data_IF_109631532838
#
_entry.id   IF_109631532838
#
_cell.length_a   1.000
_cell.length_b   1.000
_cell.length_c   1.000
_cell.angle_alpha   90.00
_cell.angle_beta   90.00
_cell.angle_gamma   90.00
#
_symmetry.space_group_name_H-M   'P 1'
#
loop_
_entity.id
_entity.type
_entity.pdbx_description
1 polymer ?
#
# COMPACT_ATOMS: atom_id res chain seq x y z
N UNK A 1 -32.98 9.96 -3.22
CA UNK A 1 -32.25 9.05 -4.46
C UNK A 1 -30.90 9.40 -4.06
N UNK A 2 -30.24 7.73 -4.33
CA UNK A 2 -28.91 7.74 -3.70
C UNK A 2 -27.77 8.01 -5.04
N UNK A 3 -27.11 8.52 -3.97
CA UNK A 3 -25.92 8.72 -4.66
C UNK A 3 -24.99 7.94 -4.04
N UNK A 4 -24.81 6.42 -4.88
CA UNK A 4 -23.60 5.28 -4.89
C UNK A 4 -22.32 6.37 -5.57
N UNK A 5 -21.14 6.51 -4.84
CA UNK A 5 -19.90 6.78 -5.15
C UNK A 5 -19.90 5.68 -6.24
N UNK A 6 -20.01 5.87 -7.34
CA UNK A 6 -19.14 4.97 -8.78
C UNK A 6 -17.72 4.56 -8.04
N UNK A 7 -17.35 3.41 -7.91
CA UNK A 7 -16.29 2.79 -7.29
C UNK A 7 -15.37 2.58 -8.63
N UNK A 8 -13.86 3.10 -8.56
CA UNK A 8 -13.10 2.60 -9.88
C UNK A 8 -13.64 1.61 -11.09
N UNK A 9 -13.73 1.84 -12.12
CA UNK A 9 -14.70 0.41 -12.54
C UNK A 9 -13.48 0.11 -13.46
N UNK A 10 -12.32 0.91 -13.59
CA UNK A 10 -11.12 -0.13 -14.44
C UNK A 10 -10.20 -0.39 -13.74
N UNK A 11 -9.67 -2.08 -13.96
CA UNK A 11 -8.73 -2.22 -13.14
C UNK A 11 -7.38 -1.42 -14.01
N UNK A 12 -6.24 -1.45 -13.29
CA UNK A 12 -4.88 -0.92 -13.47
C UNK A 12 -3.71 -2.28 -13.84
N UNK A 13 -3.48 -2.46 -15.00
CA UNK A 13 -2.68 -3.36 -15.36
C UNK A 13 -1.47 -3.49 -14.57
N UNK A 14 -0.82 -2.29 -14.55
CA UNK A 14 0.59 -2.09 -13.89
C UNK A 14 0.36 -1.28 -12.42
N UNK A 15 1.36 -0.91 -11.24
CA UNK A 15 1.06 0.06 -10.54
C UNK A 15 1.97 1.10 -10.80
N UNK A 16 1.82 2.76 -10.75
CA UNK A 16 2.22 3.34 -11.12
C UNK A 16 2.21 4.61 -9.78
N UNK A 17 4.09 5.19 -9.38
CA UNK A 17 3.66 6.49 -9.31
C UNK A 17 2.78 7.90 -9.37
N UNK A 18 1.98 8.10 -8.15
CA UNK A 18 1.22 8.91 -7.75
C UNK A 18 -0.39 8.10 -8.71
N UNK A 19 -0.71 6.78 -8.61
CA UNK A 19 -1.39 6.22 -9.12
C UNK A 19 -1.74 4.79 -8.12
N UNK A 20 -1.57 4.79 -6.70
CA UNK A 20 -2.10 3.65 -5.78
C UNK A 20 -3.11 2.43 -6.50
N UNK A 21 -2.80 0.92 -6.32
CA UNK A 21 -3.63 0.31 -6.68
C UNK A 21 -3.75 -0.73 -5.22
N UNK A 22 -5.00 -1.31 -5.67
CA UNK A 22 -5.67 -2.38 -4.43
C UNK A 22 -5.44 -3.86 -4.79
N UNK A 23 -4.95 -4.44 -3.65
CA UNK A 23 -5.08 -6.24 -4.43
C UNK A 23 -4.80 -6.68 -3.32
N UNK A 24 -4.91 -8.26 -3.15
CA UNK A 24 -4.92 -9.23 -2.10
C UNK A 24 -3.38 -9.75 -1.95
N UNK A 25 -2.73 -10.04 -0.93
CA UNK A 25 -1.25 -10.00 -0.64
C UNK A 25 -1.17 -11.31 -2.08
N UNK A 26 -2.22 -12.52 -1.80
CA UNK A 26 -2.16 -13.01 -3.23
C UNK A 26 -1.78 -12.79 -4.20
N UNK A 27 -2.62 -11.77 -5.06
CA UNK A 27 -2.66 -11.02 -6.28
C UNK A 27 -1.40 -10.53 -6.18
N UNK A 28 -0.90 -10.17 -5.00
CA UNK A 28 0.08 -8.78 -5.44
C UNK A 28 1.78 -10.19 -5.86
N UNK A 29 2.00 -10.88 -5.05
CA UNK A 29 2.94 -12.03 -5.23
C UNK A 29 2.66 -12.47 -6.44
N UNK A 30 1.22 -13.11 -6.82
CA UNK A 30 1.56 -13.63 -8.21
C UNK A 30 1.63 -12.29 -9.54
N UNK A 31 1.10 -11.26 -9.67
CA UNK A 31 1.40 -10.13 -10.75
C UNK A 31 2.62 -9.91 -10.06
N UNK A 32 3.45 -9.76 -9.49
CA UNK A 32 4.95 -9.53 -9.45
C UNK A 32 5.55 -10.66 -9.74
N UNK A 33 5.26 -11.85 -9.83
CA UNK A 33 6.18 -13.00 -10.47
C UNK A 33 5.60 -13.36 -11.54
N UNK A 34 4.98 -12.06 -12.54
CA UNK A 34 4.85 -12.11 -13.81
C UNK A 34 5.37 -10.98 -14.47
N UNK A 35 5.73 -9.75 -13.95
CA UNK A 35 6.11 -8.63 -14.32
C UNK A 35 7.68 -8.71 -14.80
N UNK A 36 8.48 -7.85 -15.94
CA UNK A 36 9.55 -8.37 -15.97
C UNK A 36 10.98 -7.09 -14.82
N UNK A 37 10.02 -6.69 -13.79
CA UNK A 37 10.83 -5.97 -12.92
C UNK A 37 10.93 -6.79 -11.86
N UNK A 38 11.77 -6.80 -10.95
CA UNK A 38 11.78 -7.47 -9.50
C UNK A 38 12.20 -6.10 -8.31
N UNK A 39 10.86 -5.41 -8.08
CA UNK A 39 10.97 -4.28 -7.30
C UNK A 39 10.79 -4.69 -6.04
N UNK A 40 12.29 -4.48 -5.06
CA UNK A 40 12.61 -3.89 -3.52
C UNK A 40 10.49 -3.47 -2.61
N UNK A 41 10.30 -4.64 -2.16
CA UNK A 41 8.92 -3.89 -1.61
C UNK A 41 9.24 -3.59 0.15
N UNK A 42 8.54 -3.24 0.47
CA UNK A 42 7.94 -3.13 2.13
C UNK A 42 7.06 -2.64 2.35
N UNK A 43 6.36 -3.50 3.42
CA UNK A 43 4.89 -3.61 4.40
C UNK A 43 5.42 -2.77 5.35
N UNK A 44 4.12 -1.65 4.99
CA UNK A 44 4.17 -0.47 5.87
C UNK A 44 2.41 -1.26 6.56
N UNK A 45 3.20 -1.47 7.78
CA UNK A 45 2.14 -2.68 8.47
C UNK A 45 2.44 -2.36 10.50
N UNK A 46 1.39 -2.76 10.95
CA UNK A 46 1.46 -2.70 12.77
C UNK A 46 2.38 -4.06 13.34
N UNK A 47 2.70 -4.64 12.42
CA UNK A 47 3.41 -5.91 12.51
C UNK A 47 4.20 -6.65 11.78
N UNK A 48 5.44 -7.16 11.70
CA UNK A 48 6.73 -7.60 11.11
C UNK A 48 6.12 -8.90 10.81
N UNK A 49 5.26 -9.76 11.40
CA UNK A 49 4.81 -11.45 10.91
C UNK A 49 3.82 -11.22 9.88
N UNK A 50 3.09 -10.33 9.63
CA UNK A 50 2.48 -10.13 8.03
C UNK A 50 2.98 -9.58 6.97
N UNK A 51 3.97 -10.26 6.85
CA UNK A 51 5.06 -9.52 5.51
C UNK A 51 5.19 -10.82 4.81
N UNK A 52 5.02 -10.35 3.80
CA UNK A 52 4.88 -11.47 2.56
C UNK A 52 6.10 -11.76 2.31
N UNK A 53 7.10 -13.04 1.69
CA UNK A 53 8.16 -13.45 0.85
C UNK A 53 9.43 -12.51 1.36
N UNK A 54 10.22 -11.72 0.79
CA UNK A 54 11.04 -11.33 1.11
C UNK A 54 10.95 -9.66 1.21
N UNK A 55 9.87 -9.25 1.39
CA UNK A 55 9.39 -8.03 1.77
C UNK A 55 10.34 -7.50 2.88
N UNK A 56 10.29 -6.18 2.24
CA UNK A 56 10.97 -5.01 4.06
C UNK A 56 9.94 -5.01 4.71
N UNK A 57 10.10 -4.98 6.10
CA UNK A 57 9.11 -4.37 6.85
C UNK A 57 9.42 -2.40 7.24
N UNK A 58 8.04 -1.73 7.54
CA UNK A 58 8.12 -0.63 8.01
C UNK A 58 6.63 -0.47 8.87
N UNK A 59 7.15 -0.01 9.98
CA UNK A 59 6.29 -0.33 11.44
C UNK A 59 5.07 1.35 10.69
N UNK A 60 4.13 0.66 11.01
CA UNK A 60 3.01 1.57 10.25
C UNK A 60 2.63 2.50 12.05
N UNK A 61 2.66 1.55 12.95
CA UNK A 61 2.77 2.10 13.76
C UNK A 61 3.45 2.11 15.04
N UNK A 62 3.66 2.51 16.44
CA UNK A 62 4.45 2.61 17.21
C UNK A 62 4.06 2.99 18.79
N UNK A 63 3.80 2.09 19.75
CA UNK A 63 3.45 2.62 20.91
C UNK A 63 4.08 3.95 21.65
N UNK A 64 3.83 4.62 21.92
CA UNK A 64 3.77 5.90 22.71
C UNK A 64 4.89 6.86 21.57
N UNK A 65 4.63 6.73 20.16
CA UNK A 65 5.06 7.53 19.00
C UNK A 65 3.91 8.13 18.39
N UNK A 66 3.90 9.03 18.37
CA UNK A 66 2.66 10.09 17.64
C UNK A 66 3.45 10.29 16.20
N UNK A 67 2.04 10.44 15.36
CA UNK A 67 1.72 10.25 13.97
C UNK A 67 3.06 10.61 13.24
N UNK A 68 3.87 11.87 13.75
CA UNK A 68 4.61 12.57 13.01
C UNK A 68 6.22 11.82 13.13
N UNK A 69 6.07 11.23 13.94
CA UNK A 69 7.27 9.98 14.71
C UNK A 69 7.27 9.16 13.28
N UNK A 70 6.11 8.52 13.07
CA UNK A 70 5.77 7.52 12.41
C UNK A 70 6.16 8.19 11.10
N UNK A 71 6.07 9.01 10.48
CA UNK A 71 5.93 9.78 9.39
C UNK A 71 7.54 10.18 8.97
N UNK A 72 8.40 10.51 10.21
CA UNK A 72 9.59 10.67 10.06
C UNK A 72 10.51 9.17 9.50
N UNK A 73 9.92 8.26 10.12
CA UNK A 73 10.80 6.89 9.61
C UNK A 73 10.30 7.03 7.95
N UNK A 74 8.76 7.08 7.58
CA UNK A 74 8.93 6.81 6.43
C UNK A 74 9.54 7.64 5.63
N UNK A 75 9.93 9.23 6.28
CA UNK A 75 10.87 9.51 5.33
C UNK A 75 12.11 9.52 4.91
N UNK A 76 12.73 8.86 6.48
CA UNK A 76 14.27 8.43 6.38
C UNK A 76 14.15 7.21 5.17
N UNK A 77 13.07 6.09 5.78
CA UNK A 77 13.07 4.61 4.21
C UNK A 77 13.01 5.46 3.45
N UNK A 78 12.11 6.28 2.58
CA UNK A 78 12.56 7.19 1.54
C UNK A 78 13.79 7.50 1.23
N UNK A 79 14.02 7.99 1.86
CA UNK A 79 15.91 8.81 1.48
C UNK A 79 17.19 7.45 1.47
N UNK A 80 16.46 6.05 2.33
CA UNK A 80 17.07 4.73 1.96
C UNK A 80 16.97 3.88 1.09
N UNK A 81 15.42 4.26 0.16
CA UNK A 81 15.40 2.91 -0.65
C UNK A 81 14.41 4.08 -1.46
N UNK A 82 15.25 4.59 -2.65
CA UNK A 82 14.70 5.44 -3.19
C UNK A 82 13.88 4.42 -4.57
N UNK A 83 14.24 3.90 -4.77
CA UNK A 83 13.43 2.87 -5.75
C UNK A 83 12.29 1.75 -5.05
N UNK A 84 12.05 1.31 -3.98
CA UNK A 84 11.67 0.77 -3.61
C UNK A 84 9.63 1.06 -3.28
N UNK A 85 9.37 -0.25 -3.57
CA UNK A 85 7.57 0.44 -3.55
C UNK A 85 7.14 0.07 -2.32
N UNK A 86 6.35 0.69 -1.66
CA UNK A 86 5.28 0.99 -0.52
C UNK A 86 4.33 -0.27 -0.74
N UNK A 87 4.12 -1.15 0.19
CA UNK A 87 3.01 -1.56 0.23
C UNK A 87 2.41 -1.61 1.48
N UNK A 88 0.97 -0.81 1.25
CA UNK A 88 0.59 -0.59 2.34
C UNK A 88 -0.64 -1.16 3.06
N UNK A 89 -0.63 -1.51 4.54
CA UNK A 89 -1.16 -2.68 5.04
C UNK A 89 -2.95 -2.29 5.24
N UNK A 90 -3.65 -2.49 4.50
CA UNK A 90 -5.27 -2.31 4.81
C UNK A 90 -6.12 -3.29 4.98
N UNK A 91 -5.46 -4.57 5.32
CA UNK A 91 -6.09 -5.68 5.72
C UNK A 91 -7.06 -5.84 6.96
N UNK A 92 -8.22 -6.55 7.23
CA UNK A 92 -9.26 -6.39 8.29
C UNK A 92 -8.26 -7.15 9.51
N UNK A 93 -8.32 -6.34 10.83
CA UNK A 93 -7.60 -6.45 11.81
C UNK A 93 -6.47 -5.86 11.70
N UNK A 94 -5.78 -5.47 11.19
CA UNK A 94 -4.83 -5.00 11.45
C UNK A 94 -4.77 -3.24 11.64
N UNK A 95 -4.57 -3.11 12.18
CA UNK A 95 -4.27 -1.30 13.08
C UNK A 95 -4.27 -0.17 11.89
N UNK A 96 -4.85 0.35 11.26
CA UNK A 96 -4.78 1.54 10.58
C UNK A 96 -3.01 2.14 11.12
N UNK A 97 -2.65 2.47 9.71
CA UNK A 97 -1.20 3.01 10.05
C UNK A 97 -1.81 4.49 10.80
N UNK A 98 -0.23 4.65 12.07
CA UNK A 98 -0.40 6.17 12.34
C UNK A 98 0.35 7.07 11.61
N UNK A 99 -1.05 8.18 10.87
CA UNK A 99 -0.09 8.86 10.14
C UNK A 99 -0.77 10.15 10.50
N UNK A 100 -0.14 11.47 9.96
CA UNK A 100 -0.77 13.11 10.49
C UNK A 100 -1.87 13.00 9.29
N UNK A 101 -2.99 13.00 8.75
CA UNK A 101 -3.88 13.33 8.18
C UNK A 101 -4.83 12.52 7.31
N UNK A 102 -5.07 12.65 6.12
CA UNK A 102 -5.44 12.01 5.41
C UNK A 102 -4.97 10.60 4.46
N UNK A 103 -4.93 9.34 5.04
CA UNK A 103 -4.41 8.12 4.15
C UNK A 103 -4.92 8.21 2.70
N UNK A 104 -5.44 8.83 2.12
CA UNK A 104 -5.56 8.97 0.60
C UNK A 104 -4.83 9.74 -0.63
N UNK A 105 -4.96 10.95 0.60
CA UNK A 105 -4.08 12.35 0.43
C UNK A 105 -2.22 11.76 0.32
N UNK A 106 -2.65 11.17 1.35
CA UNK A 106 -0.72 10.81 1.76
C UNK A 106 -0.37 9.68 0.15
N UNK A 107 -1.14 8.72 0.39
CA UNK A 107 -0.61 8.02 -1.17
C UNK A 107 -0.99 8.36 -2.30
N UNK A 108 -1.69 9.17 -2.85
CA UNK A 108 -1.82 9.95 -3.86
C UNK A 108 -0.64 11.00 -4.00
N UNK A 109 -0.20 11.59 -3.24
CA UNK A 109 1.23 12.39 -3.01
C UNK A 109 2.43 11.93 -3.03
N UNK A 110 1.84 10.60 -2.54
CA UNK A 110 3.53 9.50 -2.44
C UNK A 110 4.33 9.48 -3.16
N UNK A 111 5.68 9.46 -3.30
CA UNK A 111 6.99 9.69 -4.33
C UNK A 111 7.01 8.15 -4.76
N UNK A 112 6.42 7.38 -5.04
CA UNK A 112 7.17 6.09 -4.94
C UNK A 112 5.25 5.21 -5.39
N UNK A 113 5.68 4.37 -5.85
CA UNK A 113 5.02 3.12 -6.16
C UNK A 113 3.97 2.66 -4.79
N UNK A 114 2.71 2.58 -4.88
CA UNK A 114 1.73 2.12 -3.48
C UNK A 114 1.22 1.12 -3.65
N UNK A 115 1.15 0.13 -3.16
CA UNK A 115 -0.06 -1.30 -3.20
C UNK A 115 -0.15 -0.93 -1.96
N UNK A 116 -1.93 -0.87 -2.26
CA UNK A 116 -3.03 -1.13 -1.23
C UNK A 116 -3.24 -2.56 -0.94
N UNK A 117 -2.38 -3.54 0.50
CA UNK A 117 -2.72 -4.57 0.20
C UNK A 117 -4.28 -4.62 1.73
N UNK A 118 -5.42 -5.97 0.83
CA UNK A 118 -6.21 -5.87 1.06
C UNK A 118 -6.55 -6.95 1.62
N UNK A 119 -7.78 -7.39 3.02
CA UNK A 119 -7.96 -8.79 2.72
C UNK A 119 -8.77 -9.35 1.60
N UNK A 120 -10.13 -8.33 0.98
CA UNK A 120 -10.81 -8.98 -0.37
C UNK A 120 -10.83 -7.56 -1.29
N UNK A 121 -10.48 -7.93 -2.17
CA UNK A 121 -9.76 -6.74 -3.74
C UNK A 121 -11.23 -6.98 -4.40
N UNK A 122 -12.16 -8.00 -4.74
CA UNK A 122 -13.65 -7.58 -5.20
C UNK A 122 -14.46 -6.20 -4.27
N UNK A 123 -14.49 -5.79 -3.12
CA UNK A 123 -14.77 -5.00 -2.76
C UNK A 123 -14.89 -3.83 -3.84
N UNK A 124 -16.02 -2.50 -3.43
CA UNK A 124 -15.44 -1.51 -3.93
C UNK A 124 -14.56 -0.58 -2.83
N UNK A 125 -13.25 -0.61 -3.52
CA UNK A 125 -11.83 0.20 -2.88
C UNK A 125 -12.13 2.07 -3.39
N UNK A 126 -11.49 2.76 -2.88
CA UNK A 126 -11.40 4.15 -3.24
C UNK A 126 -10.01 4.13 -4.44
N UNK A 127 -9.31 3.28 -4.88
CA UNK A 127 -8.17 3.01 -5.36
C UNK A 127 -9.10 2.16 -6.55
N UNK A 128 -7.90 1.55 -8.21
CA UNK A 128 -8.10 0.94 -8.67
C UNK A 128 -7.26 -0.56 -8.36
N UNK A 129 -8.04 -1.59 -8.73
CA UNK A 129 -7.44 -3.13 -8.25
C UNK A 129 -6.55 -3.47 -9.60
N UNK A 130 -5.69 -3.43 -8.99
CA UNK A 130 -4.56 -4.29 -9.61
C UNK A 130 -4.86 -5.82 -10.13
N UNK A 131 -4.80 -5.35 -11.35
CA UNK A 131 -5.17 -6.93 -12.05
C UNK A 131 -4.02 -6.85 -13.38
N UNK A 132 -3.23 -7.76 -13.23
CA UNK A 132 -2.45 -8.09 -14.87
C UNK A 132 -3.25 -9.28 -15.74
N UNK A 133 -3.63 -8.58 -17.26
CA UNK A 133 -3.98 -9.28 -17.92
C UNK A 133 -3.45 -11.36 -18.23
#
# INVERSE_FOLDING_TARGET
MSGQAEGWQHSQPMPMRGSPCVVTERNALANLGRIPIDPRIFLFSDSDRAVPSDWGFVASVRPGVPPEGVMAELDAWLKQYPEAWLAVDMRDGVIPPSISGDINEMLRTFPRTVLVIVSDDSKNHQWPRWEFP
#
